data_IF_126368034616
#
_entry.id   IF_126368034616
#
_cell.length_a   1.000
_cell.length_b   1.000
_cell.length_c   1.000
_cell.angle_alpha   90.00
_cell.angle_beta   90.00
_cell.angle_gamma   90.00
#
_symmetry.space_group_name_H-M   'P 1'
#
loop_
_entity.id
_entity.type
_entity.pdbx_description
1 polymer ?
#
# COMPACT_ATOMS: atom_id res chain seq x y z
N UNK A 1 -36.66 -20.36 -48.06
CA UNK A 1 -38.43 -20.24 -47.24
C UNK A 1 -38.26 -21.70 -45.99
N UNK A 2 -37.66 -20.95 -44.75
CA UNK A 2 -37.16 -21.94 -43.81
C UNK A 2 -38.53 -22.28 -42.63
N UNK A 3 -38.45 -23.83 -42.59
CA UNK A 3 -39.66 -24.35 -41.84
C UNK A 3 -39.45 -24.20 -40.44
N UNK A 4 -41.14 -24.07 -39.97
CA UNK A 4 -41.47 -24.06 -38.79
C UNK A 4 -40.73 -24.77 -37.32
N UNK A 5 -41.29 -24.12 -36.35
CA UNK A 5 -41.93 -24.53 -35.32
C UNK A 5 -41.54 -25.59 -34.29
N UNK A 6 -40.98 -25.71 -33.47
CA UNK A 6 -40.23 -26.58 -32.51
C UNK A 6 -41.04 -26.03 -31.09
N UNK A 7 -41.79 -26.99 -30.58
CA UNK A 7 -42.86 -27.22 -29.01
C UNK A 7 -42.20 -28.79 -28.65
N UNK A 8 -42.29 -28.47 -27.34
CA UNK A 8 -42.27 -29.52 -25.88
C UNK A 8 -41.11 -30.30 -25.90
N UNK A 9 -40.39 -29.86 -24.94
CA UNK A 9 -39.53 -30.64 -23.72
C UNK A 9 -40.64 -30.67 -22.72
N UNK A 10 -41.27 -31.83 -22.15
CA UNK A 10 -41.46 -32.40 -20.88
C UNK A 10 -40.76 -33.14 -20.14
N UNK A 11 -40.45 -32.81 -18.96
CA UNK A 11 -39.45 -33.43 -18.14
C UNK A 11 -39.98 -34.56 -17.32
N UNK A 12 -38.88 -35.26 -17.37
CA UNK A 12 -39.04 -36.49 -16.26
C UNK A 12 -37.89 -36.42 -15.48
N UNK A 13 -38.09 -36.50 -14.20
CA UNK A 13 -37.01 -36.24 -13.16
C UNK A 13 -36.49 -37.95 -12.84
N UNK A 14 -35.23 -38.20 -12.51
CA UNK A 14 -34.69 -39.65 -11.83
C UNK A 14 -33.77 -39.13 -10.87
N UNK A 15 -34.02 -38.73 -9.66
CA UNK A 15 -32.91 -38.63 -8.53
C UNK A 15 -32.29 -39.94 -8.54
N UNK A 16 -30.62 -40.16 -8.62
CA UNK A 16 -30.19 -41.35 -7.84
C UNK A 16 -29.63 -39.76 -6.78
N UNK A 17 -29.30 -40.31 -5.66
CA UNK A 17 -28.06 -40.32 -4.46
C UNK A 17 -27.10 -41.38 -4.66
N UNK A 18 -26.26 -40.78 -5.11
CA UNK A 18 -24.94 -41.45 -5.07
C UNK A 18 -24.13 -41.18 -3.69
N UNK A 19 -23.77 -40.92 -2.52
CA UNK A 19 -22.43 -40.60 -2.22
C UNK A 19 -21.05 -41.09 -2.47
N UNK A 20 -20.54 -40.19 -2.73
CA UNK A 20 -18.91 -40.23 -3.02
C UNK A 20 -18.13 -39.20 -2.22
N UNK A 21 -17.34 -39.33 -1.45
CA UNK A 21 -16.51 -38.64 -0.55
C UNK A 21 -15.83 -37.44 -1.36
N UNK A 22 -16.62 -36.22 -1.72
CA UNK A 22 -15.69 -35.38 -2.16
C UNK A 22 -14.25 -34.69 -1.44
N UNK A 23 -13.49 -35.14 -1.64
CA UNK A 23 -12.16 -34.47 -0.90
C UNK A 23 -12.41 -32.58 -0.97
N UNK A 24 -12.40 -32.23 -0.06
CA UNK A 24 -12.97 -30.75 0.10
C UNK A 24 -10.92 -30.04 -0.04
N UNK A 25 -10.92 -29.95 -1.39
CA UNK A 25 -10.28 -29.48 -1.90
C UNK A 25 -10.70 -27.76 -1.36
N UNK A 26 -9.65 -27.26 -0.76
CA UNK A 26 -9.25 -26.31 -0.09
C UNK A 26 -8.64 -25.08 -1.36
N UNK A 27 -9.66 -24.93 -2.09
CA UNK A 27 -9.54 -23.98 -3.14
C UNK A 27 -9.55 -22.76 -1.74
N UNK A 28 -8.13 -22.32 -1.74
CA UNK A 28 -7.74 -20.95 -1.27
C UNK A 28 -8.52 -19.88 -1.70
N UNK A 29 -9.63 -19.36 -1.61
CA UNK A 29 -10.40 -18.55 -2.34
C UNK A 29 -9.95 -17.14 -1.37
N UNK A 30 -8.61 -16.88 -2.50
CA UNK A 30 -7.80 -15.31 -2.20
C UNK A 30 -9.28 -14.55 -2.54
N UNK A 31 -9.76 -14.12 -1.57
CA UNK A 31 -10.45 -13.11 -1.02
C UNK A 31 -10.04 -11.83 -0.95
N UNK A 32 -9.85 -11.30 -2.03
CA UNK A 32 -8.95 -10.01 -2.29
C UNK A 32 -10.09 -9.23 -1.44
N UNK A 33 -9.34 -8.85 -0.70
CA UNK A 33 -10.06 -7.71 0.26
C UNK A 33 -10.00 -6.71 -0.25
N UNK A 34 -10.98 -6.09 -0.69
CA UNK A 34 -10.98 -4.51 -1.24
C UNK A 34 -10.89 -3.66 -0.56
N UNK A 35 -10.91 -3.89 1.04
CA UNK A 35 -10.64 -2.98 1.72
C UNK A 35 -9.15 -2.38 1.89
N UNK A 36 -7.98 -2.12 1.28
CA UNK A 36 -7.36 -1.97 1.19
C UNK A 36 -7.05 -0.78 2.29
N UNK A 37 -7.67 -0.05 3.20
CA UNK A 37 -7.89 0.51 3.72
C UNK A 37 -6.52 1.13 5.21
N UNK A 38 -6.03 0.06 5.03
CA UNK A 38 -5.14 0.46 6.50
C UNK A 38 -4.35 -1.00 6.83
N UNK A 39 -3.25 -1.49 5.19
CA UNK A 39 -2.47 -2.75 5.53
C UNK A 39 -1.05 -1.74 6.64
N UNK A 40 -1.16 -2.28 7.63
CA UNK A 40 -0.50 -1.90 8.64
C UNK A 40 0.72 -3.00 9.24
N UNK A 41 1.89 -2.74 9.03
CA UNK A 41 3.17 -3.44 9.44
C UNK A 41 4.32 -3.34 10.54
N UNK A 42 4.24 -4.18 11.33
CA UNK A 42 5.04 -3.35 12.33
C UNK A 42 6.42 -3.68 11.97
N UNK A 43 7.14 -2.14 12.12
CA UNK A 43 8.32 -1.94 11.71
C UNK A 43 9.55 -1.63 12.92
N UNK A 44 8.73 -1.37 14.28
CA UNK A 44 9.81 -1.04 15.50
C UNK A 44 9.09 -1.61 16.40
N UNK A 45 9.73 -2.18 17.46
CA UNK A 45 8.95 -2.43 18.51
C UNK A 45 10.11 -2.02 19.72
N UNK A 46 9.39 -1.34 20.55
CA UNK A 46 9.84 -0.92 21.70
C UNK A 46 9.73 -1.65 23.00
N UNK A 47 10.37 -2.27 24.14
CA UNK A 47 9.84 -3.12 24.96
C UNK A 47 9.76 -2.24 26.36
N UNK A 48 9.25 -1.61 26.97
CA UNK A 48 8.58 -1.45 28.37
C UNK A 48 8.83 -1.95 29.42
N UNK A 49 9.33 -1.69 31.03
CA UNK A 49 8.61 -2.61 32.34
C UNK A 49 7.08 -3.27 32.19
N UNK A 50 6.25 -2.52 31.92
CA UNK A 50 4.90 -2.79 31.83
C UNK A 50 3.90 -3.50 30.45
N UNK A 51 5.36 -3.37 29.75
CA UNK A 51 4.34 -3.23 27.93
C UNK A 51 5.08 -3.17 26.62
N UNK A 52 4.62 -2.88 25.96
CA UNK A 52 5.23 -2.39 24.91
C UNK A 52 5.15 -1.13 23.95
N UNK A 53 5.82 -0.09 23.17
CA UNK A 53 5.25 0.49 22.15
C UNK A 53 5.71 -0.28 20.51
N UNK A 54 4.63 -0.18 19.85
CA UNK A 54 4.71 -0.64 18.59
C UNK A 54 4.65 0.22 17.55
N UNK A 55 5.55 0.61 16.17
CA UNK A 55 5.43 1.18 15.35
C UNK A 55 4.92 0.52 14.25
N UNK A 56 4.12 0.87 13.39
CA UNK A 56 3.94 0.46 12.05
C UNK A 56 3.75 1.46 10.99
N UNK A 57 3.63 0.79 9.74
CA UNK A 57 4.75 1.56 8.46
C UNK A 57 3.08 1.34 8.17
N UNK A 58 2.34 2.01 7.00
CA UNK A 58 1.36 2.19 6.25
C UNK A 58 1.50 1.68 5.05
N UNK A 59 1.01 0.69 3.78
CA UNK A 59 1.38 0.24 2.96
C UNK A 59 -0.01 0.74 1.84
N UNK A 60 0.40 0.39 0.57
CA UNK A 60 -0.56 0.24 -0.61
C UNK A 60 -0.46 -0.25 -1.58
N UNK A 61 -0.47 -1.42 -1.49
CA UNK A 61 -0.10 -2.28 -2.98
C UNK A 61 1.52 -2.44 -2.46
N UNK A 62 1.96 -2.82 -1.59
CA UNK A 62 3.01 -3.90 -0.87
C UNK A 62 4.24 -2.56 -0.78
N UNK A 63 3.57 -1.16 -1.28
CA UNK A 63 4.84 -0.05 -1.63
C UNK A 63 4.58 0.94 0.19
N UNK A 64 5.45 1.28 0.36
CA UNK A 64 5.30 2.28 2.04
C UNK A 64 4.54 3.48 1.73
N UNK A 65 3.58 4.10 2.21
CA UNK A 65 3.18 5.45 2.45
C UNK A 65 4.02 6.20 2.96
N UNK A 66 4.92 7.24 2.68
CA UNK A 66 5.99 8.06 3.01
C UNK A 66 5.26 8.70 3.86
N UNK A 67 5.43 8.64 5.49
CA UNK A 67 5.41 9.51 6.60
C UNK A 67 3.79 9.04 7.33
N UNK A 68 3.10 7.66 6.76
CA UNK A 68 2.10 7.40 7.01
C UNK A 68 2.38 5.98 8.45
N UNK A 69 2.40 6.12 9.22
CA UNK A 69 2.39 5.56 10.45
C UNK A 69 2.05 5.77 11.54
N UNK A 70 1.65 4.31 12.38
CA UNK A 70 0.73 4.58 13.68
C UNK A 70 1.72 4.07 14.51
N UNK A 71 1.45 4.25 15.71
CA UNK A 71 1.70 4.05 17.19
C UNK A 71 0.99 3.42 17.95
N UNK A 72 1.35 2.01 18.43
CA UNK A 72 0.40 1.12 19.78
C UNK A 72 1.02 1.13 20.74
N UNK A 73 0.02 1.62 21.70
CA UNK A 73 0.63 1.14 23.13
C UNK A 73 -0.03 -0.27 23.74
N UNK A 74 1.18 -1.47 24.13
CA UNK A 74 0.50 -3.17 24.37
C UNK A 74 0.81 -2.89 25.89
N UNK A 75 -0.11 -2.93 26.86
CA UNK A 75 0.25 -3.20 28.15
C UNK A 75 0.36 -4.69 28.78
N UNK A 76 0.71 -4.50 29.99
CA UNK A 76 1.26 -6.06 30.71
C UNK A 76 -0.10 -6.94 30.46
N UNK A 77 -1.31 -6.32 30.02
CA UNK A 77 -2.32 -7.74 30.58
C UNK A 77 -2.95 -7.70 28.74
N UNK A 78 -1.98 -7.26 27.65
CA UNK A 78 -2.59 -7.54 25.96
C UNK A 78 -3.36 -6.48 25.56
N UNK A 79 -3.82 -5.26 26.30
CA UNK A 79 -4.71 -4.44 25.74
C UNK A 79 -3.80 -3.09 24.71
N UNK A 80 -4.74 -3.15 23.60
CA UNK A 80 -3.81 -2.28 22.65
C UNK A 80 -4.73 -0.61 22.79
N UNK A 81 -3.87 0.37 23.00
CA UNK A 81 -4.24 2.19 22.65
C UNK A 81 -3.59 2.42 21.47
N UNK A 82 -3.92 3.09 20.56
CA UNK A 82 -3.08 4.09 19.42
C UNK A 82 -2.69 5.03 20.25
N UNK A 83 -1.73 5.32 20.17
CA UNK A 83 -0.76 6.82 20.97
C UNK A 83 -1.17 7.76 19.64
N UNK A 84 -0.22 7.78 18.53
CA UNK A 84 -0.27 8.44 17.56
C UNK A 84 -0.73 8.19 16.34
N UNK A 85 -1.32 8.35 15.19
CA UNK A 85 -2.43 7.84 13.93
C UNK A 85 -1.72 9.03 12.67
N UNK A 86 -0.87 8.92 12.17
CA UNK A 86 -0.97 9.57 10.36
C UNK A 86 -0.92 8.83 9.40
N UNK A 87 -2.25 8.41 9.05
CA UNK A 87 -2.54 7.67 7.96
C UNK A 87 -3.05 8.46 6.54
N UNK A 88 -2.59 8.01 5.32
CA UNK A 88 -3.18 8.19 4.18
C UNK A 88 -4.88 7.71 4.39
N UNK A 89 -5.58 8.33 3.63
CA UNK A 89 -6.99 8.30 3.37
C UNK A 89 -7.04 6.72 2.62
N UNK A 90 -6.12 7.11 1.64
CA UNK A 90 -6.53 6.37 0.25
C UNK A 90 -5.45 6.85 -0.86
N UNK A 91 -5.15 5.69 -1.57
CA UNK A 91 -3.48 5.65 -2.68
C UNK A 91 -5.05 6.18 -3.89
N UNK A 92 -4.55 7.11 -4.82
CA UNK A 92 -4.81 8.28 -5.90
C UNK A 92 -3.97 7.47 -7.30
N UNK A 93 -3.95 6.56 -7.98
CA UNK A 93 -3.08 6.21 -9.00
C UNK A 93 -3.06 5.01 -9.37
N UNK A 94 -1.89 4.78 -10.11
CA UNK A 94 -0.97 3.92 -9.70
C UNK A 94 0.97 4.00 -10.17
N UNK A 95 1.25 2.86 -10.01
CA UNK A 95 2.69 3.24 -10.16
C UNK A 95 2.86 2.93 -11.92
N UNK A 96 3.61 3.26 -12.51
CA UNK A 96 4.50 2.99 -14.01
C UNK A 96 4.05 1.68 -14.06
N UNK A 97 4.29 0.97 -15.27
CA UNK A 97 4.57 -0.63 -15.09
C UNK A 97 6.10 -1.10 -15.26
N UNK A 98 6.84 -0.18 -15.73
CA UNK A 98 8.11 -0.11 -15.94
C UNK A 98 8.67 0.66 -14.69
N UNK A 99 9.10 0.39 -13.52
CA UNK A 99 9.47 0.90 -12.22
C UNK A 99 11.05 1.47 -12.31
N UNK A 100 11.64 0.63 -12.96
CA UNK A 100 12.97 0.77 -13.24
C UNK A 100 13.03 2.07 -14.34
N UNK A 101 12.80 2.33 -15.44
CA UNK A 101 12.59 3.12 -16.22
C UNK A 101 12.36 4.78 -15.42
N UNK A 102 11.14 4.18 -14.76
CA UNK A 102 10.55 5.51 -14.00
C UNK A 102 11.60 6.17 -12.68
N UNK A 103 12.28 5.25 -12.07
CA UNK A 103 13.21 5.65 -11.26
C UNK A 103 14.71 6.45 -11.69
N UNK A 104 15.01 5.75 -12.77
CA UNK A 104 15.72 6.64 -13.73
C UNK A 104 15.21 8.19 -13.96
N UNK A 105 13.82 8.06 -14.02
CA UNK A 105 13.90 9.09 -14.44
C UNK A 105 13.37 10.55 -13.70
N UNK A 106 12.45 9.71 -12.20
CA UNK A 106 12.81 10.69 -10.79
C UNK A 106 14.64 10.99 -10.88
N UNK A 107 15.43 10.09 -10.75
CA UNK A 107 16.88 10.63 -10.60
C UNK A 107 17.37 11.55 -11.67
N UNK A 108 16.86 11.58 -12.69
CA UNK A 108 17.43 12.84 -13.72
C UNK A 108 16.14 13.99 -13.23
N UNK A 109 15.05 14.09 -12.58
CA UNK A 109 14.26 15.32 -12.28
C UNK A 109 15.09 15.63 -10.99
N UNK A 110 15.80 15.35 -10.27
CA UNK A 110 16.87 15.87 -9.14
C UNK A 110 17.80 16.75 -9.57
N UNK A 111 17.91 17.94 -9.33
CA UNK A 111 19.17 18.66 -9.51
C UNK A 111 20.61 18.62 -8.71
N UNK A 112 21.98 18.24 -8.80
CA UNK A 112 22.81 19.05 -7.71
C UNK A 112 23.44 18.29 -7.36
N UNK A 113 23.92 16.89 -7.03
CA UNK A 113 24.59 15.84 -6.86
C UNK A 113 24.65 14.30 -7.02
N UNK A 114 25.24 13.44 -6.74
CA UNK A 114 24.99 12.11 -7.06
C UNK A 114 23.91 10.87 -6.34
N UNK A 115 23.18 10.63 -6.87
CA UNK A 115 22.08 9.91 -6.17
C UNK A 115 22.53 8.79 -5.74
N UNK A 116 22.05 8.89 -4.03
CA UNK A 116 22.80 6.98 -3.01
C UNK A 116 21.36 6.49 -3.06
N UNK A 117 20.34 6.99 -3.24
CA UNK A 117 19.06 5.96 -3.33
C UNK A 117 17.93 6.28 -3.62
N UNK A 118 17.21 5.24 -4.34
CA UNK A 118 15.81 5.78 -4.92
C UNK A 118 15.19 4.66 -4.42
N UNK A 119 13.71 5.08 -3.51
CA UNK A 119 12.95 4.44 -3.14
C UNK A 119 11.26 4.42 -3.61
N UNK A 120 10.89 3.36 -3.97
CA UNK A 120 9.08 4.00 -4.68
C UNK A 120 8.71 3.93 -2.43
N UNK A 121 7.51 5.46 -2.77
CA UNK A 121 6.70 5.70 -1.67
C UNK A 121 5.36 6.13 -2.46
N UNK A 122 4.45 5.83 -1.46
CA UNK A 122 2.94 6.22 -1.52
C UNK A 122 3.34 7.97 -0.64
N UNK A 123 3.18 8.96 -2.05
CA UNK A 123 3.01 10.33 -0.77
C UNK A 123 1.44 10.87 -0.48
N UNK A 124 1.12 11.23 0.19
CA UNK A 124 0.52 11.64 1.01
C UNK A 124 0.84 13.62 1.78
N UNK A 125 0.48 14.72 0.58
CA UNK A 125 0.97 15.94 1.39
C UNK A 125 0.20 16.73 2.35
N UNK A 126 -1.33 15.53 2.76
CA UNK A 126 -1.46 16.04 4.08
C UNK A 126 -0.96 15.15 5.20
N UNK A 127 -0.58 14.17 4.74
CA UNK A 127 0.45 13.84 5.99
C UNK A 127 1.67 14.79 6.69
N UNK A 128 1.90 15.65 5.92
CA UNK A 128 2.98 17.04 6.36
C UNK A 128 2.31 18.23 6.73
N UNK A 129 1.02 17.94 7.04
CA UNK A 129 0.36 19.69 7.63
C UNK A 129 -0.06 20.21 6.73
N UNK A 130 0.11 20.25 5.49
CA UNK A 130 -0.14 20.83 4.11
C UNK A 130 -2.04 20.83 3.75
N UNK A 131 -2.61 21.53 4.30
CA UNK A 131 -4.13 21.22 4.36
C UNK A 131 -4.61 20.96 2.68
N UNK A 132 -5.30 19.95 2.18
CA UNK A 132 -5.95 19.70 0.82
C UNK A 132 -5.71 19.31 0.01
N UNK A 133 -4.77 17.69 0.08
CA UNK A 133 -4.40 16.77 -0.59
C UNK A 133 -5.53 15.89 -0.62
N UNK A 134 -5.71 15.26 -1.45
CA UNK A 134 -6.49 14.17 -2.28
C UNK A 134 -5.94 13.02 -1.51
N UNK A 135 -5.16 12.61 -0.64
CA UNK A 135 -4.35 11.21 -0.88
C UNK A 135 -3.28 11.14 -1.11
N UNK A 136 -3.21 10.75 -1.49
CA UNK A 136 -1.53 9.31 -1.85
C UNK A 136 -1.21 9.09 -3.28
N UNK A 137 -0.30 10.15 -4.11
CA UNK A 137 0.38 9.81 -4.97
C UNK A 137 1.44 8.42 -5.13
N UNK A 138 2.01 8.30 -5.91
CA UNK A 138 3.24 7.14 -6.78
C UNK A 138 3.89 7.90 -6.43
N UNK A 139 5.30 8.23 -6.23
CA UNK A 139 6.18 8.76 -5.80
C UNK A 139 7.53 8.27 -5.80
N UNK A 140 8.76 8.66 -5.71
CA UNK A 140 9.78 8.35 -5.48
C UNK A 140 10.66 9.29 -4.36
N UNK A 141 11.04 8.50 -3.75
CA UNK A 141 11.85 9.10 -2.41
C UNK A 141 13.72 9.02 -2.91
N UNK A 142 14.08 10.22 -3.77
CA UNK A 142 15.23 10.38 -3.88
C UNK A 142 16.30 10.89 -2.76
N UNK A 143 17.56 10.38 -2.35
CA UNK A 143 18.15 10.54 -1.39
C UNK A 143 19.53 10.90 -1.92
N UNK A 144 19.94 11.77 -2.05
CA UNK A 144 21.34 12.83 -2.77
C UNK A 144 22.59 12.10 -1.64
N UNK A 145 23.76 12.19 -2.35
CA UNK A 145 25.15 12.03 -1.08
C UNK A 145 25.29 13.61 -0.36
N UNK A 146 24.58 14.50 -0.83
CA UNK A 146 24.57 15.64 0.00
C UNK A 146 23.45 15.71 1.42
N UNK A 147 22.80 15.10 1.78
CA UNK A 147 21.92 14.44 2.40
C UNK A 147 20.45 15.93 1.86
N UNK A 148 20.39 15.76 0.80
CA UNK A 148 19.37 16.26 0.02
C UNK A 148 18.74 15.32 -0.28
N UNK A 149 17.12 15.20 0.20
CA UNK A 149 16.26 14.37 -0.22
C UNK A 149 14.71 15.06 -1.12
N UNK A 150 14.53 14.56 -1.88
CA UNK A 150 13.39 14.92 -2.92
C UNK A 150 12.37 14.07 -3.29
N UNK A 151 11.43 14.04 -2.95
CA UNK A 151 9.86 13.30 -3.29
C UNK A 151 9.27 13.59 -4.50
N UNK A 152 9.85 12.91 -5.62
CA UNK A 152 9.44 13.15 -7.23
C UNK A 152 7.89 12.17 -7.44
N UNK A 153 7.33 12.91 -8.21
CA UNK A 153 6.00 11.90 -8.67
C UNK A 153 6.34 11.13 -9.32
N UNK A 154 5.88 9.80 -9.45
CA UNK A 154 6.16 8.63 -10.46
C UNK A 154 5.58 8.97 -11.54
N UNK A 155 4.43 9.49 -11.46
CA UNK A 155 3.57 9.32 -12.80
C UNK A 155 4.13 10.46 -13.88
N UNK A 156 4.39 12.00 -13.52
CA UNK A 156 5.04 12.95 -14.17
C UNK A 156 6.59 13.50 -14.49
N UNK A 157 6.83 12.96 -13.05
CA UNK A 157 8.24 13.09 -12.77
C UNK A 157 8.32 14.94 -12.12
N UNK A 158 7.28 15.34 -11.33
CA UNK A 158 7.83 16.90 -11.33
C UNK A 158 8.08 16.42 -9.74
N UNK A 159 9.15 17.34 -9.76
CA UNK A 159 9.29 17.64 -7.81
C UNK A 159 8.28 18.06 -7.49
N UNK A 160 7.62 17.48 -6.24
CA UNK A 160 6.62 17.36 -5.35
C UNK A 160 7.07 17.99 -3.66
N UNK A 161 8.54 17.77 -3.21
CA UNK A 161 9.16 18.06 -2.26
C UNK A 161 10.62 18.11 -1.98
N UNK A 162 11.19 19.13 -1.03
CA UNK A 162 13.03 18.89 -1.14
C UNK A 162 13.18 19.66 0.34
N UNK A 163 14.02 18.38 0.94
CA UNK A 163 14.41 19.12 2.10
C UNK A 163 16.08 18.67 1.73
N UNK A 164 16.58 19.06 3.06
CA UNK A 164 17.74 19.01 3.47
C UNK A 164 17.51 17.69 4.74
N UNK A 165 18.11 16.68 4.76
CA UNK A 165 18.37 15.94 6.24
C UNK A 165 19.23 16.21 6.69
N UNK A 166 19.15 16.67 7.88
CA UNK A 166 20.02 17.52 9.14
C UNK A 166 20.75 16.27 9.61
N UNK A 167 22.17 15.77 9.99
CA UNK A 167 22.80 15.34 10.84
C UNK A 167 21.78 15.05 12.04
N UNK A 168 21.53 13.65 12.61
CA UNK A 168 20.82 13.68 13.73
C UNK A 168 22.39 13.73 15.19
N UNK A 169 22.15 14.90 15.62
CA UNK A 169 23.13 14.98 16.48
C UNK A 169 23.42 13.98 17.94
#
# INVERSE_FOLDING_TARGET
MRIGTRSALLALGMSFAFGGHAMAGIGDTVQVNENHKNDLRPVRTQELPDGKIVRYQQYFDDVPVFAGEETRFVDGTGAESVGVSKLSAKANGHFPADLRAAEQKATRAVHGGHVKEVQAYWYDESLWETPGAEGAVPAFLVKQESGQWTIVSATDNSVLKTWRQFPQS
#
